data_IF_192600008864
#
_entry.id   IF_192600008864
#
_cell.length_a   1.000
_cell.length_b   1.000
_cell.length_c   1.000
_cell.angle_alpha   90.00
_cell.angle_beta   90.00
_cell.angle_gamma   90.00
#
_symmetry.space_group_name_H-M   'P 1'
#
loop_
_entity.id
_entity.type
_entity.pdbx_description
1 polymer ?
#
# COMPACT_ATOMS: atom_id res chain seq x y z
N UNK A 1 -7.54 11.72 6.84
CA UNK A 1 -8.52 11.09 7.41
C UNK A 1 -8.80 9.48 6.78
N UNK A 2 -8.48 8.63 7.25
CA UNK A 2 -8.96 6.96 6.34
C UNK A 2 -9.97 6.94 5.44
N UNK A 3 -10.11 6.93 3.92
CA UNK A 3 -11.48 7.37 3.30
C UNK A 3 -11.37 5.44 2.77
N UNK A 4 -11.97 5.17 4.08
CA UNK A 4 -12.42 3.59 4.25
C UNK A 4 -14.12 3.93 3.85
N UNK A 5 -14.73 3.14 3.34
CA UNK A 5 -16.14 3.23 3.04
C UNK A 5 -16.45 2.98 4.43
N UNK A 6 -17.87 3.46 4.71
CA UNK A 6 -18.32 3.23 6.33
C UNK A 6 -18.19 1.23 6.27
N UNK A 7 -17.63 1.10 6.92
CA UNK A 7 -18.11 -0.30 7.93
C UNK A 7 -16.80 -1.91 6.52
N UNK A 8 -15.54 -1.27 6.43
CA UNK A 8 -14.55 -1.87 5.36
C UNK A 8 -13.79 -2.34 6.11
N UNK A 9 -13.14 -3.59 6.23
CA UNK A 9 -11.96 -4.61 6.85
C UNK A 9 -11.06 -4.36 5.61
N UNK A 10 -10.37 -3.52 6.04
CA UNK A 10 -8.43 -3.94 4.95
C UNK A 10 -8.00 -4.86 5.40
N UNK A 11 -7.61 -6.17 4.67
CA UNK A 11 -6.57 -7.45 5.62
C UNK A 11 -5.52 -6.92 5.94
N UNK A 12 -5.22 -7.70 7.02
CA UNK A 12 -3.54 -7.39 7.74
C UNK A 12 -3.14 -8.71 7.06
N UNK A 13 -3.44 -9.81 6.51
CA UNK A 13 -3.29 -11.16 5.27
C UNK A 13 -3.01 -10.69 4.27
N UNK A 14 -1.83 -10.65 4.04
CA UNK A 14 -1.46 -10.02 2.28
C UNK A 14 -0.81 -10.91 1.74
N UNK A 15 -0.49 -10.92 0.10
CA UNK A 15 0.06 -12.59 -0.22
C UNK A 15 1.03 -11.36 -1.23
N UNK A 16 2.41 -11.54 -1.03
CA UNK A 16 3.36 -11.10 -2.11
C UNK A 16 2.73 -11.30 -3.37
N UNK A 17 2.95 -10.33 -4.19
CA UNK A 17 2.83 -10.46 -5.55
C UNK A 17 4.44 -9.66 -6.19
N UNK A 18 5.29 -10.45 -7.23
CA UNK A 18 6.61 -9.73 -7.75
C UNK A 18 6.17 -9.71 -9.26
N UNK A 19 4.57 -9.89 -9.49
CA UNK A 19 4.12 -9.21 -10.96
C UNK A 19 4.47 -7.66 -11.21
N UNK A 20 5.55 -7.23 -11.91
CA UNK A 20 5.85 -5.96 -11.85
C UNK A 20 4.38 -5.17 -12.88
N UNK A 21 3.97 -5.66 -13.69
CA UNK A 21 2.73 -4.86 -14.53
C UNK A 21 1.46 -4.89 -13.16
N UNK A 22 1.20 -5.83 -12.70
CA UNK A 22 0.11 -5.64 -11.16
C UNK A 22 0.67 -4.92 -10.23
N UNK A 23 2.12 -4.69 -10.01
CA UNK A 23 2.15 -3.70 -9.14
C UNK A 23 2.36 -2.18 -9.53
N UNK A 24 2.44 -1.68 -10.22
CA UNK A 24 2.16 -0.78 -11.41
C UNK A 24 0.67 -0.34 -11.58
N UNK A 25 0.05 -1.17 -12.02
CA UNK A 25 -1.26 -0.98 -12.05
C UNK A 25 -2.17 -0.63 -10.37
N UNK A 26 -1.59 -1.32 -9.69
CA UNK A 26 -2.04 -0.87 -8.14
C UNK A 26 -1.11 0.47 -7.50
N UNK A 27 -0.07 0.58 -7.57
CA UNK A 27 0.39 2.10 -7.66
C UNK A 27 -0.11 2.77 -8.39
N UNK A 28 -0.37 2.68 -9.85
CA UNK A 28 -1.19 3.99 -10.60
C UNK A 28 -2.74 4.02 -9.73
N UNK A 29 -3.15 3.32 -9.64
CA UNK A 29 -4.89 3.35 -8.99
C UNK A 29 -4.53 4.10 -7.65
N UNK A 30 -4.17 3.38 -6.85
CA UNK A 30 -3.60 4.15 -5.16
C UNK A 30 -3.08 5.32 -5.41
N UNK A 31 -2.32 6.00 -6.29
CA UNK A 31 -1.98 7.80 -6.88
C UNK A 31 -3.18 8.12 -7.39
N UNK A 32 -4.16 8.19 -8.29
CA UNK A 32 -4.87 8.63 -8.95
C UNK A 32 -5.95 9.07 -7.65
N UNK A 33 -5.83 7.50 -6.61
CA UNK A 33 -7.54 8.08 -5.80
C UNK A 33 -6.68 9.25 -4.84
N UNK A 34 -5.19 8.94 -4.13
CA UNK A 34 -5.05 9.70 -3.60
C UNK A 34 -5.02 11.59 -3.79
N UNK A 35 -4.51 11.60 -5.22
CA UNK A 35 -4.47 12.81 -5.69
C UNK A 35 -5.91 13.61 -5.95
N UNK A 36 -6.82 12.19 -6.03
CA UNK A 36 -8.25 13.17 -6.33
C UNK A 36 -8.88 13.34 -4.73
N UNK A 37 -8.14 12.77 -3.81
CA UNK A 37 -9.03 13.11 -2.30
C UNK A 37 -8.06 13.90 -1.66
N UNK A 38 -6.79 14.08 -1.29
CA UNK A 38 -6.18 14.77 -0.79
C UNK A 38 -5.75 16.36 -1.75
N UNK A 39 -5.09 16.75 -1.63
CA UNK A 39 -5.38 18.38 -2.89
C UNK A 39 -5.33 19.78 -1.70
N UNK A 40 -3.90 20.39 -1.74
CA UNK A 40 -2.93 19.42 -2.20
C UNK A 40 -1.89 18.86 -1.53
N UNK A 41 -1.48 17.99 -2.05
CA UNK A 41 0.02 17.05 -1.47
C UNK A 41 1.10 17.94 -1.48
N UNK A 42 1.68 18.16 0.23
CA UNK A 42 2.33 19.14 0.53
C UNK A 42 3.56 18.53 -0.50
N UNK A 43 4.63 19.24 -0.34
CA UNK A 43 6.16 19.02 -1.55
C UNK A 43 6.47 17.91 -1.16
N UNK A 44 7.06 17.64 0.47
CA UNK A 44 7.63 16.87 1.46
C UNK A 44 6.49 15.50 1.36
N UNK A 45 5.53 15.59 1.19
CA UNK A 45 4.46 14.55 1.22
C UNK A 45 4.33 13.57 -0.12
N UNK A 46 4.31 12.06 -0.01
CA UNK A 46 3.73 11.42 -0.71
C UNK A 46 2.77 10.46 -0.54
N UNK A 47 2.21 10.13 -1.48
CA UNK A 47 0.63 9.19 -1.52
C UNK A 47 1.08 7.99 -1.13
N UNK A 48 1.08 7.20 0.25
CA UNK A 48 0.87 5.91 0.30
C UNK A 48 -0.23 5.12 0.35
N UNK A 49 -0.08 3.95 0.74
CA UNK A 49 -1.08 2.66 -0.12
C UNK A 49 -1.23 1.60 0.96
N UNK A 50 -2.00 1.51 1.60
CA UNK A 50 -2.47 0.23 2.25
C UNK A 50 -3.90 -0.58 1.56
N UNK A 51 -4.11 -2.14 1.18
CA UNK A 51 -2.27 -2.88 1.52
C UNK A 51 -1.73 -2.67 0.05
N UNK A 52 -0.23 -2.94 0.31
CA UNK A 52 0.98 -2.44 -0.59
C UNK A 52 0.51 -3.09 -2.00
N UNK A 53 0.98 -1.93 -2.76
CA UNK A 53 1.21 -2.56 -4.38
C UNK A 53 1.82 -3.55 -4.51
N UNK A 54 2.83 -4.17 -3.75
CA UNK A 54 3.31 -5.15 -4.08
C UNK A 54 2.63 -6.56 -3.47
N UNK A 55 1.53 -6.68 -3.23
CA UNK A 55 0.69 -7.38 -2.40
C UNK A 55 -0.34 -8.07 -4.06
N UNK A 56 -1.38 -9.20 -3.32
CA UNK A 56 -2.59 -9.10 -4.41
C UNK A 56 -3.34 -8.80 -3.81
N UNK A 57 -3.77 -8.15 -2.60
CA UNK A 57 -4.45 -7.05 -1.90
C UNK A 57 -4.50 -5.62 -2.28
N UNK A 58 -3.59 -5.37 -3.06
CA UNK A 58 -3.42 -3.62 -3.59
C UNK A 58 -4.94 -3.37 -3.91
N UNK A 59 -4.77 -2.17 -5.02
CA UNK A 59 -5.77 -1.45 -4.84
C UNK A 59 -6.67 -1.69 -6.42
N UNK A 60 -5.50 -2.25 -7.11
CA UNK A 60 -6.01 -2.63 -8.34
C UNK A 60 -7.15 -3.71 -8.70
N UNK A 61 -6.56 -4.92 -7.71
CA UNK A 61 -7.64 -5.55 -7.68
C UNK A 61 -8.51 -6.11 -6.25
N UNK A 62 -8.63 -5.01 -5.55
CA UNK A 62 -9.63 -4.92 -4.78
C UNK A 62 -10.69 -3.99 -5.29
N UNK A 63 -12.25 -4.73 -5.63
CA UNK A 63 -12.63 -4.19 -6.53
C UNK A 63 -13.79 -3.49 -6.04
N UNK A 64 -13.69 -3.59 -4.68
CA UNK A 64 -14.87 -2.63 -3.84
C UNK A 64 -14.51 -0.87 -3.21
N UNK A 65 -13.05 -0.97 -3.65
CA UNK A 65 -12.06 0.01 -3.01
C UNK A 65 -11.27 -0.32 -1.31
N UNK A 66 -11.19 -1.27 -0.83
CA UNK A 66 -11.03 -1.98 0.30
C UNK A 66 -9.50 -1.83 0.70
N UNK A 67 -9.04 -0.23 0.21
CA UNK A 67 -7.77 -0.08 0.50
C UNK A 67 -7.89 1.48 0.99
N UNK A 68 -6.75 1.94 1.69
CA UNK A 68 -6.48 3.38 2.21
C UNK A 68 -5.16 4.02 1.61
N UNK A 69 -5.67 5.32 1.33
CA UNK A 69 -4.41 6.03 0.59
C UNK A 69 -4.55 7.26 2.00
N UNK A 70 -3.19 7.70 1.56
CA UNK A 70 -3.00 9.09 2.72
C UNK A 70 -1.87 9.54 2.08
N UNK A 71 -1.53 10.41 2.53
CA UNK A 71 -0.40 12.06 2.62
C UNK A 71 0.63 11.21 3.26
N UNK A 72 1.72 11.24 3.23
CA UNK A 72 2.81 11.01 4.18
C UNK A 72 4.04 11.37 3.87
N UNK A 73 4.55 12.28 4.90
CA UNK A 73 5.79 12.16 4.57
C UNK A 73 6.85 11.80 3.90
N UNK A 74 7.62 11.73 2.56
CA UNK A 74 8.14 11.27 1.60
C UNK A 74 9.31 10.76 2.11
N UNK A 75 10.06 11.27 3.00
CA UNK A 75 11.67 10.19 3.39
C UNK A 75 11.04 9.15 4.19
N UNK A 76 9.53 9.25 4.91
CA UNK A 76 9.42 7.96 5.81
C UNK A 76 9.22 6.79 4.95
N UNK A 77 7.73 7.32 4.10
CA UNK A 77 7.55 6.16 2.97
C UNK A 77 8.28 6.12 1.60
N UNK A 78 9.28 6.27 1.54
CA UNK A 78 10.73 6.18 0.53
C UNK A 78 11.22 5.20 1.74
N UNK A 79 11.63 5.01 3.26
CA UNK A 79 12.48 4.74 4.05
C UNK A 79 11.49 3.02 4.16
N UNK A 80 10.63 3.14 4.17
CA UNK A 80 9.82 1.82 4.74
C UNK A 80 9.45 1.25 3.21
N UNK A 81 9.42 1.56 1.92
CA UNK A 81 9.21 1.22 1.02
C UNK A 81 10.38 0.00 0.75
N UNK A 82 11.60 0.76 0.99
CA UNK A 82 13.16 0.10 0.92
C UNK A 82 13.60 -0.96 1.70
N UNK A 83 12.92 -0.79 3.51
CA UNK A 83 12.80 -1.77 4.60
C UNK A 83 11.95 -3.15 3.80
N UNK A 84 10.59 -3.22 3.84
CA UNK A 84 10.03 -3.85 3.12
C UNK A 84 10.18 -4.75 1.89
N UNK A 85 11.07 -3.73 1.12
CA UNK A 85 11.80 -4.80 -0.06
C UNK A 85 12.83 -5.43 0.22
N UNK A 86 13.57 -4.68 1.27
CA UNK A 86 15.02 -5.87 1.97
C UNK A 86 14.46 -6.67 2.72
N UNK A 87 13.27 -6.59 3.18
CA UNK A 87 12.67 -8.29 4.35
C UNK A 87 12.20 -8.94 3.25
N UNK A 88 11.48 -9.05 2.21
CA UNK A 88 10.98 -9.66 1.54
C UNK A 88 12.07 -10.42 0.81
N UNK A 89 13.30 -9.80 1.01
CA UNK A 89 14.71 -10.74 0.04
C UNK A 89 15.23 -11.62 1.14
N UNK A 90 15.20 -10.90 2.51
CA UNK A 90 16.15 -11.27 3.35
C UNK A 90 15.20 -12.39 4.09
N UNK A 91 14.09 -12.62 4.06
CA UNK A 91 13.25 -13.25 4.21
C UNK A 91 12.69 -14.54 3.61
N UNK A 92 13.36 -14.10 2.24
CA UNK A 92 12.78 -14.91 0.76
C UNK A 92 11.01 -15.39 1.07
N UNK A 93 9.83 -14.17 1.38
CA UNK A 93 8.91 -14.11 0.71
C UNK A 93 9.24 -14.20 -0.58
N UNK A 94 8.42 -15.36 -1.06
CA UNK A 94 8.47 -15.56 -2.66
C UNK A 94 6.52 -14.98 -2.85
N UNK A 95 6.00 -15.24 -4.36
CA UNK A 95 5.58 -14.85 -5.06
C UNK A 95 3.97 -15.46 -4.04
N UNK A 96 2.91 -14.92 -3.66
CA UNK A 96 2.26 -15.39 -3.40
C UNK A 96 2.23 -15.80 -1.53
N UNK A 97 3.34 -15.76 -1.45
CA UNK A 97 3.58 -16.18 0.13
C UNK A 97 3.23 -15.31 1.11
N UNK A 98 2.12 -15.85 1.90
CA UNK A 98 1.41 -14.84 2.85
C UNK A 98 2.00 -14.32 3.98
N UNK A 99 1.65 -13.22 4.61
CA UNK A 99 2.17 -12.61 5.62
C UNK A 99 1.44 -11.47 6.31
N UNK A 100 1.72 -11.25 7.32
CA UNK A 100 0.43 -10.55 8.44
C UNK A 100 1.25 -8.91 8.72
N UNK A 101 0.94 -7.87 8.87
CA UNK A 101 1.21 -6.34 8.90
C UNK A 101 0.25 -6.06 10.56
N UNK A 102 1.24 -5.63 11.11
CA UNK A 102 0.69 -5.70 12.42
C UNK A 102 0.95 -4.18 12.81
N UNK A 103 0.69 -3.02 13.14
CA UNK A 103 0.66 -1.84 13.69
C UNK A 103 0.57 -1.85 15.44
N UNK A 104 1.55 -1.32 15.77
CA UNK A 104 1.49 -1.02 17.56
C UNK A 104 1.20 0.13 17.18
N UNK A 105 0.78 0.88 17.91
CA UNK A 105 0.39 2.10 18.82
C UNK A 105 1.54 2.41 19.61
N UNK A 106 2.68 3.50 19.57
CA UNK A 106 2.97 4.14 21.00
C UNK A 106 2.25 5.13 21.61
#
# INVERSE_FOLDING_TARGET
MIHVGANKIIPNLLNRTTDSQLTNAQRDRATYQCRKWIKPIPSDESCDEYPFASTYQGSFNEPENDYSVEAVDASQNSSEGAQRGNWYVDDRILEDDPFYVVAYGE
#
